data_IF_369451843539
#
_entry.id   IF_369451843539
#
_cell.length_a   1.000
_cell.length_b   1.000
_cell.length_c   1.000
_cell.angle_alpha   90.00
_cell.angle_beta   90.00
_cell.angle_gamma   90.00
#
_symmetry.space_group_name_H-M   'P 1'
#
loop_
_entity.id
_entity.type
_entity.pdbx_description
1 polymer ?
#
# COMPACT_ATOMS: atom_id res chain seq x y z
N UNK A 1 -18.30 -11.93 4.55
CA UNK A 1 -17.69 -11.66 5.10
C UNK A 1 -16.51 -11.63 4.75
N UNK A 2 -15.68 -10.91 4.28
CA UNK A 2 -14.27 -10.93 3.54
C UNK A 2 -13.21 -9.73 3.18
N UNK A 3 -12.43 -9.74 2.69
CA UNK A 3 -11.19 -8.52 2.09
C UNK A 3 -11.30 -9.00 0.46
N UNK A 4 -10.95 -7.79 -0.34
CA UNK A 4 -10.70 -7.97 -1.62
C UNK A 4 -9.51 -6.96 -1.72
N UNK A 5 -8.61 -7.09 -2.27
CA UNK A 5 -7.37 -6.37 -2.54
C UNK A 5 -6.91 -6.50 -3.56
N UNK A 6 -6.84 -5.58 -4.67
CA UNK A 6 -6.54 -5.52 -5.88
C UNK A 6 -5.11 -4.96 -6.11
N UNK A 7 -4.18 -5.05 -7.04
CA UNK A 7 -3.27 -3.95 -7.34
C UNK A 7 -2.65 -3.97 -8.56
N UNK A 8 -2.60 -2.91 -9.11
CA UNK A 8 -1.56 -3.00 -10.51
C UNK A 8 0.20 -1.96 -10.42
N UNK A 9 0.59 -2.17 -11.02
CA UNK A 9 2.19 -1.61 -10.86
C UNK A 9 3.43 -2.62 -10.74
N UNK A 10 4.54 -2.54 -10.29
CA UNK A 10 5.59 -2.74 -10.15
C UNK A 10 5.48 -3.86 -8.99
N UNK A 11 5.60 -4.95 -9.39
CA UNK A 11 5.89 -6.07 -7.70
C UNK A 11 4.38 -5.90 -7.46
N UNK A 12 3.11 -5.64 -7.65
CA UNK A 12 2.00 -6.01 -7.27
C UNK A 12 1.44 -7.25 -6.51
N UNK A 13 1.99 -8.00 -7.39
CA UNK A 13 1.60 -9.58 -6.22
C UNK A 13 2.48 -9.49 -4.61
N UNK A 14 3.65 -9.06 -4.79
CA UNK A 14 4.25 -8.81 -3.03
C UNK A 14 3.38 -7.97 -2.27
N UNK A 15 2.99 -7.05 -3.47
CA UNK A 15 1.96 -5.67 -2.59
C UNK A 15 1.23 -6.96 -2.02
N UNK A 16 0.38 -7.14 -2.65
CA UNK A 16 -1.46 -7.79 -2.17
C UNK A 16 -1.31 -8.44 -1.46
N UNK A 17 0.07 -9.57 -1.65
CA UNK A 17 0.62 -10.36 -0.19
C UNK A 17 0.87 -9.94 0.89
N UNK A 18 1.48 -8.56 1.40
CA UNK A 18 1.82 -7.81 2.34
C UNK A 18 0.46 -7.31 3.09
N UNK A 19 -0.42 -6.46 1.85
CA UNK A 19 -1.69 -6.10 2.17
C UNK A 19 -2.34 -6.62 3.11
N UNK A 20 -2.43 -8.21 2.66
CA UNK A 20 -3.10 -9.33 2.78
C UNK A 20 -2.50 -9.50 4.23
N UNK A 21 -1.51 -10.15 4.44
CA UNK A 21 -0.73 -10.16 5.87
C UNK A 21 -0.92 -9.27 6.88
N UNK A 22 -1.04 -7.73 6.47
CA UNK A 22 -0.83 -6.84 7.42
C UNK A 22 -3.12 -6.44 7.88
N UNK A 23 -3.21 -6.88 7.17
CA UNK A 23 -4.85 -7.01 7.37
C UNK A 23 -5.63 -8.04 8.46
N UNK A 24 -4.48 -9.38 8.33
CA UNK A 24 -4.42 -10.48 8.98
C UNK A 24 -4.00 -9.91 10.87
N UNK A 25 -3.16 -9.14 10.39
CA UNK A 25 -1.89 -9.08 11.75
C UNK A 25 -3.13 -7.59 12.44
N UNK A 26 -3.15 -6.63 11.62
CA UNK A 26 -4.27 -5.40 12.70
C UNK A 26 -6.09 -5.99 12.43
N UNK A 27 -6.40 -6.68 11.70
CA UNK A 27 -7.58 -6.90 11.75
C UNK A 27 -8.32 -7.71 12.91
N UNK A 28 -9.28 -7.75 13.13
CA UNK A 28 -10.10 -8.75 13.99
C UNK A 28 -11.60 -9.28 12.93
N UNK A 29 -12.24 -10.25 13.37
CA UNK A 29 -13.08 -10.88 12.70
C UNK A 29 -12.86 -11.70 11.24
N UNK A 30 -13.74 -11.59 10.48
CA UNK A 30 -13.43 -12.83 9.34
C UNK A 30 -12.32 -12.21 8.65
N UNK A 31 -11.02 -12.63 9.17
CA UNK A 31 -9.73 -12.79 7.93
C UNK A 31 -8.75 -14.05 9.24
N UNK A 32 -7.88 -14.11 8.19
CA UNK A 32 -6.86 -15.20 8.47
C UNK A 32 -6.91 -16.38 7.96
N UNK A 33 -8.56 -16.88 7.28
CA UNK A 33 -9.06 -18.07 6.93
C UNK A 33 -8.82 -18.51 5.55
N UNK A 34 -9.40 -18.89 4.85
CA UNK A 34 -9.13 -18.96 3.27
C UNK A 34 -8.77 -17.50 2.98
N UNK A 35 -8.11 -18.10 1.40
CA UNK A 35 -7.41 -16.84 0.65
C UNK A 35 -7.20 -17.62 -0.58
N UNK A 36 -8.01 -17.04 -1.71
CA UNK A 36 -7.90 -17.27 -2.94
C UNK A 36 -7.07 -15.68 -3.53
N UNK A 37 -5.84 -16.27 -4.74
CA UNK A 37 -4.90 -15.68 -4.59
C UNK A 37 -4.89 -15.69 -6.10
N UNK A 38 -4.54 -14.42 -7.10
CA UNK A 38 -4.62 -14.69 -8.46
C UNK A 38 -3.76 -13.44 -9.11
N UNK A 39 -2.48 -14.06 -9.84
CA UNK A 39 -1.99 -12.71 -10.97
C UNK A 39 -1.71 -12.71 -12.32
N UNK A 40 -1.77 -11.78 -12.46
CA UNK A 40 -1.03 -12.15 -14.09
C UNK A 40 0.54 -11.58 -13.91
N UNK A 41 1.49 -12.62 -14.73
CA UNK A 41 2.63 -11.81 -14.98
C UNK A 41 3.63 -10.97 -16.18
N UNK A 42 4.01 -10.36 -16.21
CA UNK A 42 4.48 -9.55 -17.45
C UNK A 42 4.55 -9.95 -18.69
N UNK A 43 4.43 -11.48 -18.72
CA UNK A 43 3.92 -12.45 -19.95
C UNK A 43 2.31 -12.31 -20.25
N UNK A 44 1.80 -12.28 -18.96
CA UNK A 44 0.42 -12.06 -19.41
C UNK A 44 -0.39 -13.70 -18.70
N UNK A 45 0.56 -14.46 -18.33
CA UNK A 45 0.42 -15.76 -17.69
C UNK A 45 -0.33 -15.65 -16.54
N UNK A 46 -1.54 -16.43 -16.21
CA UNK A 46 -2.59 -16.53 -14.83
C UNK A 46 -1.51 -17.79 -14.31
N UNK A 47 -1.35 -16.89 -12.53
CA UNK A 47 -0.96 -17.90 -11.77
C UNK A 47 -1.61 -17.83 -10.60
N UNK A 48 -1.99 -18.98 -10.10
CA UNK A 48 -2.90 -18.93 -8.72
C UNK A 48 -2.27 -19.47 -7.33
N UNK A 49 -2.39 -19.31 -6.24
CA UNK A 49 -2.95 -20.05 -5.32
C UNK A 49 -4.10 -19.82 -4.32
N UNK A 50 -3.93 -21.37 -3.37
CA UNK A 50 -5.00 -20.66 -2.47
C UNK A 50 -5.14 -21.53 -1.53
N UNK A 51 -5.28 -21.51 -0.48
CA UNK A 51 -5.79 -21.99 1.11
C UNK A 51 -7.19 -21.83 1.77
N UNK A 52 -7.73 -22.88 2.34
CA UNK A 52 -9.07 -22.67 3.31
C UNK A 52 -8.29 -22.21 4.72
N UNK A 53 -6.80 -22.37 5.04
CA UNK A 53 -6.87 -21.95 6.65
C UNK A 53 -5.31 -21.35 6.80
N UNK A 54 -5.60 -20.54 7.34
CA UNK A 54 -4.04 -19.82 7.73
C UNK A 54 -3.91 -18.77 7.32
N UNK A 55 -4.75 -18.14 6.09
CA UNK A 55 -4.29 -16.77 5.09
C UNK A 55 -2.76 -16.73 4.64
N UNK A 56 -1.87 -15.32 4.92
CA UNK A 56 -1.14 -15.24 4.38
C UNK A 56 0.14 -16.43 4.97
N UNK A 57 -0.21 -17.22 6.04
CA UNK A 57 0.80 -17.79 6.69
C UNK A 57 1.10 -19.40 5.53
N UNK A 58 0.14 -19.81 5.23
CA UNK A 58 -0.47 -20.99 4.27
C UNK A 58 -0.24 -20.85 2.84
N UNK A 59 -0.69 -19.62 2.18
CA UNK A 59 -1.01 -19.49 1.08
C UNK A 59 0.32 -19.69 -0.43
N UNK A 60 1.24 -19.80 0.64
CA UNK A 60 2.48 -19.91 -0.34
C UNK A 60 3.49 -21.00 0.71
N UNK A 61 3.99 -22.28 0.13
CA UNK A 61 4.72 -22.94 1.27
C UNK A 61 6.30 -22.91 0.90
N UNK A 62 6.91 -22.59 1.83
CA UNK A 62 8.48 -23.20 1.41
C UNK A 62 8.92 -23.86 2.09
N UNK A 63 8.75 -25.17 1.38
CA UNK A 63 9.18 -26.74 1.80
C UNK A 63 7.71 -27.19 2.23
N UNK A 64 7.78 -28.36 3.25
CA UNK A 64 6.34 -28.83 3.24
C UNK A 64 5.80 -28.29 4.41
N UNK A 65 5.78 -27.35 5.02
CA UNK A 65 5.11 -26.93 6.22
C UNK A 65 5.14 -25.72 6.77
N UNK A 66 6.03 -24.82 6.22
CA UNK A 66 6.24 -23.31 6.35
C UNK A 66 5.54 -22.44 5.61
N UNK A 67 4.86 -21.54 5.81
CA UNK A 67 4.46 -20.63 4.74
C UNK A 67 5.61 -19.45 4.79
N UNK A 68 5.81 -19.43 3.28
CA UNK A 68 6.64 -18.17 2.47
C UNK A 68 6.31 -16.92 1.73
N UNK A 69 7.21 -16.01 1.53
CA UNK A 69 6.57 -14.94 0.60
C UNK A 69 6.42 -15.65 -0.70
N UNK A 70 5.56 -14.76 -1.45
CA UNK A 70 5.09 -15.48 -2.56
C UNK A 70 6.39 -15.42 -3.61
N UNK A 71 6.20 -16.96 -4.72
CA UNK A 71 7.73 -17.12 -5.39
C UNK A 71 7.56 -15.83 -6.67
N UNK A 72 8.96 -15.88 -6.78
CA UNK A 72 9.25 -14.28 -7.71
C UNK A 72 8.37 -14.25 -8.88
N UNK A 73 8.40 -15.00 -9.64
CA UNK A 73 7.60 -15.10 -10.28
C UNK A 73 6.10 -14.12 -10.23
N UNK A 74 5.51 -14.43 -9.28
CA UNK A 74 4.23 -14.26 -8.69
C UNK A 74 4.16 -13.07 -8.30
N UNK A 75 5.47 -12.68 -7.09
CA UNK A 75 6.10 -11.46 -6.22
C UNK A 75 6.01 -10.40 -7.53
N UNK A 76 6.41 -10.46 -8.70
CA UNK A 76 7.20 -9.43 -9.61
C UNK A 76 6.06 -9.44 -10.60
N UNK A 77 5.29 -9.74 -10.36
CA UNK A 77 3.54 -9.89 -11.29
C UNK A 77 2.95 -8.78 -11.47
N UNK A 78 2.78 -7.96 -12.42
CA UNK A 78 2.49 -6.44 -12.66
C UNK A 78 0.72 -6.26 -12.47
N UNK A 79 0.23 -7.35 -12.05
CA UNK A 79 -1.23 -7.24 -11.52
C UNK A 79 -1.58 -8.39 -10.75
N UNK A 80 -2.08 -8.30 -9.65
CA UNK A 80 -2.53 -8.65 -8.45
C UNK A 80 -3.95 -8.28 -8.06
N UNK A 81 -4.45 -9.86 -7.27
CA UNK A 81 -5.91 -9.96 -6.51
C UNK A 81 -5.82 -11.00 -5.78
N UNK A 82 -6.49 -10.61 -4.52
CA UNK A 82 -7.08 -11.54 -3.53
C UNK A 82 -8.27 -11.21 -2.64
N UNK A 83 -9.01 -12.74 -2.80
CA UNK A 83 -9.86 -12.71 -2.00
C UNK A 83 -10.22 -13.04 -0.49
N UNK A 84 -9.91 -12.61 0.61
CA UNK A 84 -9.94 -13.53 1.92
C UNK A 84 -11.10 -13.47 2.78
N UNK A 85 -11.06 -14.05 4.01
CA UNK A 85 -11.85 -14.59 4.86
C UNK A 85 -11.58 -15.09 6.05
N UNK A 86 -12.01 -15.68 7.20
CA UNK A 86 -12.69 -16.65 7.75
C UNK A 86 -12.78 -17.99 7.05
N UNK A 87 -12.26 -19.53 7.50
CA UNK A 87 -11.95 -20.44 6.87
C UNK A 87 -12.94 -21.08 6.17
N UNK A 88 -12.93 -22.44 5.90
CA UNK A 88 -14.24 -23.49 5.10
C UNK A 88 -15.07 -22.62 3.89
N UNK A 89 -14.81 -22.24 3.15
CA UNK A 89 -15.24 -21.90 1.69
C UNK A 89 -15.97 -22.79 1.30
N UNK A 90 -16.96 -23.33 0.31
CA UNK A 90 -17.06 -23.30 -0.47
C UNK A 90 -15.91 -24.11 -1.41
N UNK A 91 -15.38 -25.00 -2.02
CA UNK A 91 -14.41 -25.75 -3.15
C UNK A 91 -15.27 -25.78 -4.04
N UNK A 92 -14.40 -25.34 -5.27
CA UNK A 92 -13.02 -24.62 -5.70
C UNK A 92 -12.73 -22.79 -4.72
N UNK A 93 -12.06 -23.10 -4.47
CA UNK A 93 -11.79 -21.15 -4.22
C UNK A 93 -11.22 -20.77 -5.38
N UNK A 94 -10.93 -20.71 -6.18
CA UNK A 94 -10.82 -19.89 -7.75
C UNK A 94 -12.46 -19.54 -8.09
N UNK A 95 -13.67 -20.08 -7.57
CA UNK A 95 -15.23 -19.41 -7.75
C UNK A 95 -14.90 -18.05 -7.26
N UNK A 96 -13.88 -17.98 -6.18
CA UNK A 96 -14.84 -16.13 -5.66
C UNK A 96 -13.76 -15.30 -6.34
N UNK A 97 -12.71 -15.55 -7.07
CA UNK A 97 -12.33 -14.77 -7.79
C UNK A 97 -11.40 -14.87 -9.02
N UNK A 98 -12.70 -14.57 -10.11
CA UNK A 98 -12.45 -14.69 -11.61
C UNK A 98 -11.33 -14.01 -12.03
N UNK A 99 -10.60 -14.92 -13.38
CA UNK A 99 -9.77 -14.28 -13.86
C UNK A 99 -9.26 -14.95 -14.94
N UNK A 100 -8.64 -14.65 -16.26
CA UNK A 100 -8.64 -14.66 -17.46
C UNK A 100 -6.90 -14.11 -17.98
N UNK A 101 -6.23 -15.41 -18.71
CA UNK A 101 -5.24 -14.50 -19.00
C UNK A 101 -5.53 -13.49 -20.13
N UNK A 102 -4.94 -12.31 -20.49
CA UNK A 102 -5.18 -11.38 -21.54
C UNK A 102 -6.18 -10.23 -21.28
N UNK A 103 -7.14 -11.02 -20.25
CA UNK A 103 -8.52 -9.94 -20.05
C UNK A 103 -8.31 -9.55 -18.64
N UNK A 104 -7.76 -9.94 -17.64
CA UNK A 104 -7.63 -9.51 -16.14
C UNK A 104 -8.38 -10.27 -14.99
N UNK A 105 -8.14 -9.90 -13.80
CA UNK A 105 -8.90 -10.28 -12.54
C UNK A 105 -10.01 -9.72 -11.82
N UNK A 106 -11.20 -10.54 -11.17
CA UNK A 106 -12.19 -9.51 -10.34
C UNK A 106 -11.97 -10.52 -9.10
N UNK A 107 -12.08 -9.56 -8.01
CA UNK A 107 -11.85 -10.16 -7.07
C UNK A 107 -13.72 -9.19 -6.10
N UNK A 108 -13.33 -9.39 -5.13
CA UNK A 108 -13.98 -8.49 -4.13
C UNK A 108 -14.54 -8.71 -2.43
N UNK A 109 -15.64 -8.39 -2.25
CA UNK A 109 -15.75 -9.09 -1.02
C UNK A 109 -17.37 -9.42 -0.96
N UNK A 110 -17.86 -9.56 -0.24
CA UNK A 110 -19.54 -10.35 0.12
C UNK A 110 -19.65 -11.81 -0.94
N UNK A 111 -20.49 -12.18 -2.22
CA UNK A 111 -20.57 -12.71 -2.55
C UNK A 111 -20.47 -12.72 -3.72
N UNK A 112 -19.24 -12.08 -4.70
CA UNK A 112 -18.91 -11.56 -6.05
C UNK A 112 -19.52 -13.40 -7.07
N UNK A 113 -19.40 -14.55 -6.44
CA UNK A 113 -19.59 -15.46 -7.51
C UNK A 113 -20.99 -16.28 -7.10
N UNK A 114 -21.90 -14.67 -6.50
CA UNK A 114 -23.55 -15.70 -7.01
C UNK A 114 -23.96 -15.93 -7.92
N UNK A 115 -24.83 -16.51 -8.78
CA UNK A 115 -25.25 -16.27 -9.95
C UNK A 115 -26.22 -15.09 -10.01
N UNK A 116 -26.13 -14.24 -11.25
CA UNK A 116 -26.53 -12.99 -12.11
C UNK A 116 -28.05 -13.97 -12.39
N UNK A 117 -28.57 -12.73 -13.12
CA UNK A 117 -30.06 -13.29 -13.95
C UNK A 117 -30.25 -14.25 -14.56
N UNK A 118 -28.76 -14.45 -15.60
CA UNK A 118 -28.60 -15.44 -16.68
C UNK A 118 -27.83 -16.82 -16.07
N UNK A 119 -27.86 -17.00 -14.86
CA UNK A 119 -26.67 -18.29 -14.21
C UNK A 119 -25.70 -18.00 -13.97
N UNK A 120 -24.67 -17.03 -14.77
CA UNK A 120 -23.32 -17.07 -14.50
C UNK A 120 -23.49 -15.77 -13.41
N UNK A 121 -21.95 -16.75 -12.54
CA UNK A 121 -21.66 -15.71 -11.15
C UNK A 121 -21.29 -14.51 -11.47
N UNK A 122 -21.27 -13.65 -11.27
CA UNK A 122 -21.44 -11.88 -11.45
C UNK A 122 -20.00 -11.55 -11.55
N UNK A 123 -18.95 -12.04 -11.20
CA UNK A 123 -17.46 -11.91 -11.07
C UNK A 123 -17.01 -12.33 -12.83
N UNK A 124 -17.83 -13.36 -12.96
CA UNK A 124 -17.26 -13.71 -14.48
C UNK A 124 -18.66 -12.81 -15.77
N UNK A 125 -19.11 -12.41 -15.09
CA UNK A 125 -20.37 -11.15 -16.19
C UNK A 125 -19.30 -10.27 -16.13
N UNK A 126 -18.61 -9.86 -14.92
CA UNK A 126 -17.91 -8.26 -15.38
C UNK A 126 -16.81 -8.95 -16.08
N UNK A 127 -16.05 -10.06 -16.03
CA UNK A 127 -14.68 -10.43 -16.36
C UNK A 127 -15.20 -10.60 -18.05
N UNK A 128 -16.08 -10.85 -18.22
CA UNK A 128 -16.84 -11.51 -19.94
C UNK A 128 -16.98 -9.62 -20.70
N UNK A 129 -17.48 -8.71 -19.72
CA UNK A 129 -17.64 -7.74 -20.22
C UNK A 129 -16.32 -6.47 -20.49
N UNK A 130 -15.39 -7.34 -19.54
CA UNK A 130 -13.97 -6.65 -19.85
C UNK A 130 -13.35 -7.20 -21.32
N UNK A 131 -13.36 -8.55 -21.28
CA UNK A 131 -13.30 -9.09 -22.81
C UNK A 131 -13.67 -8.75 -23.82
N UNK A 132 -14.76 -7.97 -23.67
CA UNK A 132 -15.56 -7.72 -24.34
C UNK A 132 -15.26 -5.79 -24.78
N UNK A 133 -14.02 -5.51 -24.15
CA UNK A 133 -13.50 -4.20 -24.32
C UNK A 133 -13.86 -3.36 -23.86
N UNK A 134 -14.96 -3.42 -22.32
CA UNK A 134 -15.10 -2.48 -21.33
C UNK A 134 -13.88 -2.37 -20.55
N UNK A 135 -14.02 -1.16 -19.91
CA UNK A 135 -13.05 -0.93 -18.69
C UNK A 135 -13.27 -1.62 -17.34
N UNK A 136 -13.03 -1.41 -16.18
CA UNK A 136 -12.80 -1.81 -15.25
C UNK A 136 -14.31 -1.55 -14.47
N UNK A 137 -14.47 -0.12 -15.04
CA UNK A 137 -15.26 0.65 -14.19
C UNK A 137 -16.64 0.25 -15.07
N UNK A 138 -16.85 0.80 -16.01
CA UNK A 138 -17.50 -0.04 -17.56
C UNK A 138 -18.56 -0.85 -16.62
N UNK A 139 -17.53 -2.08 -16.48
CA UNK A 139 -17.72 -3.45 -16.76
C UNK A 139 -18.06 -3.81 -15.44
N UNK A 140 -18.10 -3.05 -14.32
CA UNK A 140 -18.96 -3.13 -12.90
C UNK A 140 -20.07 -2.47 -13.19
N UNK A 141 -20.42 -1.34 -13.66
CA UNK A 141 -22.03 -0.98 -13.81
C UNK A 141 -22.76 -1.76 -14.83
N UNK A 142 -22.48 -1.89 -15.88
CA UNK A 142 -22.87 -2.83 -17.06
C UNK A 142 -23.48 -3.85 -15.93
N UNK A 143 -22.66 -4.42 -14.81
CA UNK A 143 -23.43 -5.57 -14.05
C UNK A 143 -23.93 -5.27 -12.54
N UNK A 144 -23.50 -4.58 -12.14
CA UNK A 144 -24.13 -4.41 -10.66
C UNK A 144 -25.51 -3.27 -10.97
N UNK A 145 -25.43 -2.16 -11.77
CA UNK A 145 -26.02 -1.21 -11.73
C UNK A 145 -27.68 -1.67 -11.58
N UNK A 146 -27.85 -2.94 -12.38
CA UNK A 146 -29.08 -3.86 -13.08
C UNK A 146 -29.53 -4.91 -11.28
N UNK A 147 -28.35 -4.81 -10.95
CA UNK A 147 -28.76 -5.99 -9.66
C UNK A 147 -28.78 -5.07 -7.97
N UNK A 148 -29.06 -3.47 -7.79
CA UNK A 148 -29.27 -3.02 -6.57
C UNK A 148 -29.15 -4.33 -5.09
N UNK A 149 -30.19 -5.05 -5.47
CA UNK A 149 -30.07 -5.83 -4.86
C UNK A 149 -28.87 -7.41 -4.81
N UNK A 150 -28.20 -7.22 -5.48
CA UNK A 150 -27.01 -8.12 -4.91
C UNK A 150 -26.14 -8.02 -3.54
N UNK A 151 -25.68 -8.85 -2.97
CA UNK A 151 -24.91 -9.08 -2.10
C UNK A 151 -23.19 -9.38 -2.36
N UNK A 152 -22.76 -8.06 -3.17
CA UNK A 152 -21.64 -8.45 -4.00
C UNK A 152 -20.82 -7.21 -3.92
N UNK A 153 -19.46 -6.93 -3.71
CA UNK A 153 -18.55 -5.89 -3.61
C UNK A 153 -17.41 -6.34 -4.27
N UNK A 154 -17.16 -5.72 -5.74
CA UNK A 154 -16.10 -6.11 -6.57
C UNK A 154 -15.17 -5.24 -6.73
N UNK A 155 -13.97 -5.83 -7.04
CA UNK A 155 -12.85 -4.93 -7.72
C UNK A 155 -12.35 -5.50 -8.94
N UNK A 156 -12.44 -4.72 -9.96
CA UNK A 156 -12.15 -5.47 -11.35
C UNK A 156 -10.75 -4.47 -11.69
N UNK A 157 -9.74 -5.45 -12.38
CA UNK A 157 -8.57 -4.93 -12.76
C UNK A 157 -8.01 -5.59 -14.23
N UNK A 158 -7.46 -4.86 -15.07
CA UNK A 158 -6.34 -5.94 -16.41
C UNK A 158 -5.77 -5.16 -17.01
N UNK A 159 -5.00 -5.45 -18.09
CA UNK A 159 -4.36 -4.99 -19.17
C UNK A 159 -4.86 -4.33 -19.45
N UNK A 160 -4.90 -3.04 -19.83
CA UNK A 160 -6.16 -2.10 -21.05
C UNK A 160 -7.31 -1.74 -20.35
N UNK A 161 -7.94 -2.30 -19.21
CA UNK A 161 -9.22 -2.10 -18.50
C UNK A 161 -9.31 -0.98 -17.95
N UNK A 162 -7.62 -0.92 -17.11
CA UNK A 162 -7.32 -0.29 -15.59
C UNK A 162 -7.93 -0.57 -14.41
N UNK A 163 -8.11 -0.24 -13.45
CA UNK A 163 -8.80 -0.85 -12.26
C UNK A 163 -10.29 0.04 -11.59
N UNK A 164 -11.11 -0.72 -11.60
CA UNK A 164 -12.18 0.10 -10.45
C UNK A 164 -12.50 -0.86 -9.50
N UNK A 165 -13.08 -0.06 -8.50
CA UNK A 165 -13.98 -0.97 -7.51
C UNK A 165 -15.41 -0.34 -7.18
N UNK A 166 -16.72 -1.46 -7.00
CA UNK A 166 -17.93 -0.95 -7.11
C UNK A 166 -18.83 -1.76 -6.06
N UNK A 167 -19.36 -1.32 -5.28
CA UNK A 167 -20.29 -2.34 -4.46
C UNK A 167 -21.59 -2.34 -5.22
N UNK A 168 -22.61 -3.55 -4.90
CA UNK A 168 -23.91 -2.95 -5.25
C UNK A 168 -24.69 -2.24 -4.00
N UNK A 169 -25.92 -1.53 -4.94
CA UNK A 169 -26.60 -0.72 -3.95
C UNK A 169 -26.90 -1.10 -2.01
N UNK A 170 -27.39 -2.94 -1.94
CA UNK A 170 -27.23 -3.27 -0.68
C UNK A 170 -26.15 -3.01 -0.27
N UNK A 171 -24.74 -3.56 -0.91
CA UNK A 171 -23.40 -3.77 0.08
C UNK A 171 -23.21 -2.53 0.80
N UNK A 172 -23.31 -1.23 -0.21
CA UNK A 172 -23.53 0.02 0.37
C UNK A 172 -23.74 0.83 1.03
N UNK A 173 -25.05 -0.14 1.91
CA UNK A 173 -25.58 0.83 2.80
C UNK A 173 -25.30 -0.12 3.79
N UNK A 174 -24.37 -1.18 3.98
CA UNK A 174 -23.84 -1.56 5.47
C UNK A 174 -23.17 -0.61 6.01
N UNK A 175 -23.30 -0.63 7.35
CA UNK A 175 -22.79 0.42 8.38
C UNK A 175 -21.29 -0.48 8.66
N UNK A 176 -20.95 -1.99 8.06
CA UNK A 176 -19.55 -2.80 8.03
C UNK A 176 -18.65 -2.33 7.18
N UNK A 177 -18.74 -1.46 6.26
CA UNK A 177 -17.94 -1.47 4.75
C UNK A 177 -17.01 -0.78 4.89
N UNK A 178 -15.59 -0.96 4.77
CA UNK A 178 -14.17 -0.45 4.43
C UNK A 178 -14.11 -0.65 3.09
N UNK A 179 -13.66 0.64 3.01
CA UNK A 179 -12.88 1.09 1.13
C UNK A 179 -11.56 2.21 1.26
N UNK A 180 -10.42 1.87 0.08
CA UNK A 180 -10.04 2.49 0.02
C UNK A 180 -8.95 2.77 -1.02
N UNK A 181 -8.65 3.74 -2.00
CA UNK A 181 -7.66 3.65 -3.13
C UNK A 181 -6.48 4.43 -3.09
N UNK A 182 -5.86 4.09 -3.79
CA UNK A 182 -4.50 4.82 -3.73
C UNK A 182 -3.77 4.64 -5.42
N UNK A 183 -3.72 5.56 -6.13
CA UNK A 183 -2.70 5.89 -7.45
C UNK A 183 -2.02 6.85 -7.47
N UNK A 184 -0.69 6.05 -7.95
CA UNK A 184 0.49 7.09 -8.26
C UNK A 184 0.01 8.20 -8.96
N UNK A 185 1.07 9.04 -8.86
CA UNK A 185 0.53 10.60 -9.70
C UNK A 185 0.45 10.53 -11.01
N UNK A 186 1.57 9.82 -11.55
CA UNK A 186 1.71 9.02 -13.02
C UNK A 186 0.61 8.10 -13.12
N UNK A 187 0.24 7.40 -12.64
CA UNK A 187 -0.87 6.53 -13.36
C UNK A 187 -0.11 5.34 -12.83
N UNK A 188 1.12 5.23 -12.85
CA UNK A 188 1.73 3.53 -13.21
C UNK A 188 1.79 2.30 -11.92
N UNK A 189 0.79 2.87 -10.81
CA UNK A 189 0.23 1.91 -9.98
C UNK A 189 -0.87 2.51 -9.09
N UNK A 190 -1.77 1.28 -8.98
CA UNK A 190 -2.55 1.78 -8.10
C UNK A 190 -3.23 0.68 -7.34
N UNK A 191 -4.02 0.68 -5.99
CA UNK A 191 -4.63 -0.21 -5.68
C UNK A 191 -5.38 0.16 -4.59
N UNK A 192 -6.94 -1.00 -4.88
CA UNK A 192 -7.84 -0.68 -4.25
C UNK A 192 -8.46 -2.00 -3.09
N UNK A 193 -8.57 -1.56 -2.15
CA UNK A 193 -9.80 -2.55 -1.28
C UNK A 193 -11.14 -2.28 -0.79
N UNK A 194 -11.41 -3.26 -0.58
CA UNK A 194 -13.08 -3.38 -0.29
C UNK A 194 -12.68 -4.19 0.82
N UNK A 195 -13.80 -4.15 1.89
CA UNK A 195 -13.70 -5.30 2.99
C UNK A 195 -15.32 -4.73 3.76
N UNK A 196 -15.74 -6.45 4.72
CA UNK A 196 -16.81 -6.22 5.36
C UNK A 196 -16.29 -6.80 6.60
N UNK A 197 -17.13 -6.81 7.97
CA UNK A 197 -16.84 -7.35 9.07
C UNK A 197 -15.78 -7.97 9.43
N UNK A 198 -14.79 -6.96 9.28
CA UNK A 198 -13.39 -6.92 9.53
C UNK A 198 -12.66 -5.22 10.29
N UNK A 199 -12.61 -5.40 11.73
CA UNK A 199 -12.45 -4.37 12.56
C UNK A 199 -10.91 -4.27 12.79
N UNK A 200 -10.53 -3.05 13.07
CA UNK A 200 -11.29 -1.32 12.46
C UNK A 200 -11.92 -1.61 10.97
N UNK A 201 -13.17 -0.54 11.29
CA UNK A 201 -13.58 -1.15 9.48
C UNK A 201 -13.53 0.76 9.15
N UNK A 202 -13.02 1.85 9.70
CA UNK A 202 -12.57 3.23 8.90
C UNK A 202 -11.10 3.01 8.46
N UNK A 203 -10.13 2.85 9.37
CA UNK A 203 -8.88 2.40 9.47
C UNK A 203 -8.45 1.55 8.85
N UNK A 204 -8.28 0.44 9.14
CA UNK A 204 -7.96 -0.75 7.64
C UNK A 204 -8.14 -1.04 6.21
N UNK A 205 -8.91 -0.52 5.76
CA UNK A 205 -8.71 -0.30 4.16
C UNK A 205 -7.81 0.68 4.32
N UNK A 206 -7.39 1.61 5.11
CA UNK A 206 -6.53 2.88 4.66
C UNK A 206 -4.73 1.92 4.72
N UNK A 207 -4.69 1.60 5.92
CA UNK A 207 -3.57 0.94 6.22
C UNK A 207 -3.19 0.13 4.92
N UNK A 208 -4.07 -1.22 4.51
CA UNK A 208 -4.00 -1.97 3.57
C UNK A 208 -3.31 -1.87 2.08
N UNK A 209 -4.01 -0.45 2.05
CA UNK A 209 -3.82 0.38 0.56
C UNK A 209 -2.18 1.15 0.98
N UNK A 210 -2.39 1.87 1.73
CA UNK A 210 -0.47 2.11 2.09
C UNK A 210 -0.04 1.59 1.97
N UNK A 211 0.13 -0.09 2.41
CA UNK A 211 1.21 -0.96 2.61
C UNK A 211 1.50 -1.46 1.48
N UNK A 212 0.41 -1.96 0.88
CA UNK A 212 0.51 -2.49 -0.46
C UNK A 212 1.38 -1.10 -1.71
N UNK A 213 0.21 -0.06 -1.28
CA UNK A 213 0.82 1.51 -2.44
C UNK A 213 2.76 1.36 -2.03
N UNK A 214 2.99 1.54 -0.92
CA UNK A 214 4.44 1.88 -0.46
C UNK A 214 5.21 0.39 -0.98
N UNK A 215 4.73 -0.87 -1.44
CA UNK A 215 5.66 -1.73 -1.99
C UNK A 215 5.61 -1.84 -3.10
N UNK A 216 4.88 -1.27 -3.56
CA UNK A 216 4.70 -1.05 -5.15
C UNK A 216 5.90 0.49 -6.50
N UNK A 217 5.21 1.62 -5.25
CA UNK A 217 5.67 2.79 -5.20
C UNK A 217 6.27 3.11 -4.04
N UNK A 218 7.35 3.07 -3.74
CA UNK A 218 7.96 3.15 -2.33
C UNK A 218 8.00 5.11 -2.32
N UNK A 219 8.10 5.69 -1.39
CA UNK A 219 8.79 6.77 -0.83
C UNK A 219 10.30 7.11 -1.40
N UNK A 220 10.47 8.14 -2.11
CA UNK A 220 11.21 8.43 -2.97
C UNK A 220 12.57 7.77 -2.25
N UNK A 221 13.51 7.21 -3.48
CA UNK A 221 14.83 7.03 -3.05
C UNK A 221 15.46 7.80 -2.54
N UNK A 222 16.16 7.25 -1.19
CA UNK A 222 17.09 7.84 -0.25
C UNK A 222 18.36 8.60 -1.63
N UNK A 223 18.55 9.61 -1.68
CA UNK A 223 19.77 10.23 -3.30
C UNK A 223 20.80 10.34 -2.07
N UNK A 224 21.30 10.44 -0.68
CA UNK A 224 22.26 10.53 0.28
C UNK A 224 22.20 10.39 1.21
N UNK A 225 22.96 11.10 2.44
CA UNK A 225 23.30 11.39 3.85
C UNK A 225 23.87 12.46 3.90
N UNK A 226 23.39 13.31 4.69
CA UNK A 226 23.93 14.28 5.60
C UNK A 226 24.41 14.00 7.18
N UNK A 227 26.24 14.20 7.44
CA UNK A 227 26.30 13.89 8.59
C UNK A 227 26.27 15.02 9.42
N UNK A 228 25.49 15.11 10.70
CA UNK A 228 25.45 16.21 11.83
C UNK A 228 26.09 15.65 12.88
N UNK A 229 26.65 16.86 13.03
CA UNK A 229 27.29 16.30 14.45
C UNK A 229 27.63 17.72 15.49
N UNK A 230 28.04 17.41 16.83
CA UNK A 230 27.68 17.76 18.08
C UNK A 230 28.42 18.87 17.97
N UNK A 231 28.01 20.03 18.16
CA UNK A 231 29.07 21.81 17.83
C UNK A 231 28.09 22.30 16.49
N UNK A 232 27.71 21.53 15.97
CA UNK A 232 26.80 22.10 14.60
C UNK A 232 25.39 23.32 15.35
N UNK A 233 25.85 24.36 14.66
CA UNK A 233 25.21 25.87 15.15
C UNK A 233 23.82 25.87 14.74
N UNK A 234 23.07 26.01 15.13
CA UNK A 234 21.88 25.67 15.68
C UNK A 234 20.83 27.30 16.04
N UNK A 235 20.06 27.90 14.35
CA UNK A 235 20.51 29.69 14.07
C UNK A 235 19.04 29.72 14.10
N UNK A 236 18.34 30.38 14.40
CA UNK A 236 17.43 31.14 13.92
C UNK A 236 17.29 31.50 12.32
N UNK A 237 16.39 31.48 11.67
CA UNK A 237 16.04 32.02 10.34
C UNK A 237 14.50 31.09 10.06
N UNK A 238 14.00 31.84 8.92
CA UNK A 238 12.27 32.01 8.32
C UNK A 238 12.18 30.53 7.72
N UNK A 239 12.88 29.98 7.61
CA UNK A 239 12.85 28.31 6.94
C UNK A 239 13.68 27.38 7.59
N UNK A 240 13.34 25.84 7.32
CA UNK A 240 14.34 24.88 8.14
C UNK A 240 14.92 24.05 6.94
N UNK A 241 16.40 24.75 7.09
CA UNK A 241 17.17 24.50 6.02
C UNK A 241 18.65 23.51 6.89
N UNK A 242 19.47 23.00 6.13
CA UNK A 242 20.67 22.26 6.80
C UNK A 242 21.52 22.41 6.16
N UNK A 243 22.64 23.27 5.99
CA UNK A 243 23.69 23.86 5.62
C UNK A 243 24.75 23.25 5.90
N UNK A 244 25.15 22.28 4.41
CA UNK A 244 26.13 21.21 4.09
C UNK A 244 27.43 21.28 3.29
N UNK A 245 28.75 21.31 3.90
CA UNK A 245 29.54 21.45 2.80
C UNK A 245 29.92 20.27 1.30
N UNK A 246 31.03 20.51 0.83
CA UNK A 246 31.30 19.54 -0.45
C UNK A 246 31.01 17.78 -0.04
N UNK A 247 31.05 17.49 1.30
CA UNK A 247 31.04 16.19 2.22
C UNK A 247 30.22 15.77 2.71
N UNK A 248 29.01 16.89 2.39
CA UNK A 248 27.62 16.50 2.96
C UNK A 248 27.93 16.47 4.42
N UNK A 249 28.85 17.01 4.74
CA UNK A 249 29.26 17.61 6.58
C UNK A 249 28.13 18.96 6.86
N UNK A 250 27.16 18.86 7.73
CA UNK A 250 26.52 20.07 8.23
C UNK A 250 27.42 20.85 8.83
N UNK A 251 27.19 21.72 8.79
CA UNK A 251 27.89 22.95 9.04
C UNK A 251 26.98 24.36 9.88
N UNK A 252 25.61 24.34 9.42
CA UNK A 252 24.97 25.23 10.06
C UNK A 252 23.21 24.60 9.81
N UNK A 253 22.70 24.76 11.22
CA UNK A 253 21.59 24.05 11.05
C UNK A 253 20.54 25.64 10.99
N UNK A 254 19.69 25.63 10.09
CA UNK A 254 18.67 27.03 10.00
C UNK A 254 16.82 26.29 10.50
N UNK A 255 16.23 27.09 11.25
CA UNK A 255 14.92 26.91 11.70
C UNK A 255 14.24 27.91 12.52
N UNK A 256 13.42 28.19 12.30
CA UNK A 256 12.25 29.35 13.20
C UNK A 256 12.83 28.73 14.51
N UNK A 257 12.25 28.07 14.69
CA UNK A 257 12.50 27.49 16.67
C UNK A 257 13.50 27.61 17.01
N UNK A 258 14.72 28.04 16.77
CA UNK A 258 16.28 27.78 16.98
C UNK A 258 16.42 28.22 18.92
N UNK A 259 16.80 27.27 19.47
CA UNK A 259 16.50 27.44 20.66
C UNK A 259 17.36 28.76 20.96
N UNK A 260 16.91 29.53 22.40
CA UNK A 260 17.38 31.04 22.16
C UNK A 260 18.70 30.45 23.82
N UNK A 261 18.20 29.59 24.96
CA UNK A 261 18.60 29.28 26.22
C UNK A 261 19.74 28.91 26.24
N UNK A 262 20.44 29.04 27.48
CA UNK A 262 21.89 28.85 27.41
C UNK A 262 21.92 27.24 27.87
N UNK A 263 20.66 26.88 28.76
CA UNK A 263 20.61 25.48 29.00
C UNK A 263 20.25 24.52 28.07
N UNK A 264 20.65 23.33 28.00
CA UNK A 264 20.55 21.98 27.97
C UNK A 264 18.45 21.72 27.00
N UNK A 265 18.77 22.31 25.92
CA UNK A 265 17.25 22.02 25.64
C UNK A 265 16.83 20.59 24.76
N UNK A 266 16.18 19.72 25.16
CA UNK A 266 15.24 18.67 24.33
C UNK A 266 14.49 19.40 23.30
N UNK A 267 14.53 19.15 21.71
CA UNK A 267 14.05 19.67 20.86
C UNK A 267 14.18 19.12 19.31
N UNK A 268 13.22 19.57 18.66
CA UNK A 268 13.81 19.12 16.81
C UNK A 268 14.84 20.61 16.37
N UNK A 269 15.40 20.48 16.49
CA UNK A 269 16.67 21.01 15.47
C UNK A 269 16.44 20.84 14.03
N UNK A 270 15.92 19.82 13.73
CA UNK A 270 16.66 19.33 12.07
C UNK A 270 15.06 18.48 11.86
N UNK A 271 13.75 19.61 10.99
CA UNK A 271 12.88 18.74 10.95
C UNK A 271 12.52 17.98 9.78
N UNK A 272 11.36 17.01 9.79
CA UNK A 272 10.88 16.52 8.27
C UNK A 272 10.86 17.45 7.49
N UNK A 273 11.24 17.22 6.24
CA UNK A 273 11.46 17.94 4.98
C UNK A 273 12.19 19.13 4.95
N UNK A 274 13.11 19.47 6.11
CA UNK A 274 14.45 20.61 5.99
C UNK A 274 15.11 20.31 5.01
N UNK A 275 15.09 21.66 4.03
CA UNK A 275 15.95 21.75 3.21
C UNK A 275 17.53 21.29 2.97
N UNK A 276 17.92 20.23 2.35
CA UNK A 276 19.40 20.21 2.30
C UNK A 276 20.47 21.39 1.37
N UNK A 277 20.60 22.01 1.87
CA UNK A 277 21.45 23.08 1.00
C UNK A 277 23.15 22.61 1.15
N UNK A 278 23.84 22.24 -0.44
CA UNK A 278 24.93 22.26 -0.34
C UNK A 278 25.50 23.23 -1.39
N UNK A 279 27.20 23.83 -1.49
CA UNK A 279 27.49 24.36 -2.77
C UNK A 279 26.74 24.78 -3.75
N UNK A 280 25.90 23.93 -4.54
CA UNK A 280 25.07 24.25 -5.96
C UNK A 280 23.84 24.80 -5.65
N UNK A 281 23.36 24.59 -4.39
CA UNK A 281 22.05 24.60 -4.08
C UNK A 281 20.86 23.68 -3.71
N UNK A 282 19.83 23.93 -3.67
CA UNK A 282 18.82 22.35 -3.15
C UNK A 282 19.70 21.21 -3.71
N UNK A 283 20.06 20.35 -2.24
CA UNK A 283 20.29 18.88 -3.19
C UNK A 283 19.04 17.65 -2.40
N UNK A 284 18.22 18.25 -1.75
CA UNK A 284 17.18 17.51 -1.57
C UNK A 284 16.26 17.70 -0.09
N UNK A 285 15.63 16.84 0.46
CA UNK A 285 14.84 17.26 1.55
C UNK A 285 15.30 16.08 2.55
N UNK A 286 15.10 16.70 3.84
CA UNK A 286 15.14 15.34 5.24
C UNK A 286 14.39 14.56 5.21
N UNK A 287 14.60 13.22 5.44
CA UNK A 287 13.50 12.22 5.62
C UNK A 287 13.28 11.94 7.18
N UNK A 288 13.91 12.45 7.83
CA UNK A 288 14.24 12.11 9.59
C UNK A 288 14.57 13.01 10.14
N UNK A 289 13.56 12.83 11.34
CA UNK A 289 14.17 14.28 12.18
C UNK A 289 14.37 13.59 14.01
N UNK A 290 15.40 13.94 14.02
CA UNK A 290 15.99 13.28 15.06
C UNK A 290 15.89 14.39 16.59
N UNK A 291 15.62 13.47 17.39
CA UNK A 291 15.72 14.19 18.28
C UNK A 291 16.62 15.17 18.98
N UNK A 292 17.09 16.37 19.35
CA UNK A 292 18.24 17.22 19.41
C UNK A 292 18.37 17.77 20.83
N UNK A 293 19.58 17.36 21.54
CA UNK A 293 19.99 18.21 22.57
C UNK A 293 20.71 19.33 22.11
N UNK A 294 19.92 20.88 22.52
CA UNK A 294 20.55 22.17 21.51
C UNK A 294 20.62 22.78 22.96
N UNK A 295 21.87 23.00 23.10
CA UNK A 295 22.50 24.35 24.24
C UNK A 295 23.20 25.08 23.71
N UNK A 296 23.80 26.44 24.07
CA UNK A 296 24.26 27.75 23.63
C UNK A 296 24.08 27.82 22.13
N UNK A 297 22.72 27.86 21.09
CA UNK A 297 22.80 27.11 19.78
C UNK A 297 23.16 26.69 18.92
N UNK A 298 23.52 25.27 19.96
CA UNK A 298 24.86 24.38 19.09
C UNK A 298 24.24 22.67 19.67
N UNK A 299 24.07 22.28 18.29
CA UNK A 299 23.99 20.98 18.06
C UNK A 299 24.65 19.97 19.60
N UNK A 300 24.15 19.18 21.03
CA UNK A 300 24.80 19.00 22.23
C UNK A 300 25.12 17.50 21.59
N UNK A 301 23.90 16.13 21.14
CA UNK A 301 23.56 15.15 20.81
C UNK A 301 22.24 15.34 19.81
N UNK A 302 22.06 14.16 18.81
CA UNK A 302 21.57 13.81 17.92
C UNK A 302 20.77 12.19 18.31
N UNK A 303 19.59 12.29 19.20
CA UNK A 303 19.05 11.14 19.59
C UNK A 303 20.30 10.23 20.57
N UNK A 304 21.15 10.97 21.20
CA UNK A 304 21.66 10.52 22.40
C UNK A 304 23.08 10.24 21.58
N UNK A 305 23.33 10.48 20.13
CA UNK A 305 24.90 10.31 19.89
C UNK A 305 25.32 11.86 19.52
N UNK A 306 26.61 11.44 19.34
CA UNK A 306 27.83 12.83 19.38
C UNK A 306 27.67 13.01 17.24
N UNK A 307 27.25 12.47 16.69
CA UNK A 307 26.98 11.95 15.46
C UNK A 307 25.84 11.51 14.74
N UNK A 308 25.17 11.82 13.75
CA UNK A 308 24.07 11.38 13.37
C UNK A 308 23.93 11.77 11.52
N UNK A 309 23.43 10.16 10.99
CA UNK A 309 23.62 10.57 9.59
C UNK A 309 21.77 10.61 9.03
N UNK A 310 21.65 11.89 8.57
CA UNK A 310 20.03 11.87 8.20
C UNK A 310 20.21 11.37 6.74
N UNK A 311 19.07 10.79 6.32
CA UNK A 311 19.50 10.55 4.89
C UNK A 311 18.25 11.75 4.27
N UNK A 312 18.19 11.43 2.86
CA UNK A 312 17.44 12.82 2.34
C UNK A 312 16.96 12.65 1.16
N UNK A 313 15.97 12.80 0.41
CA UNK A 313 15.71 12.68 -0.95
C UNK A 313 16.00 13.89 -2.01
N UNK A 314 15.49 14.09 -3.47
CA UNK A 314 15.17 15.06 -4.03
C UNK A 314 13.90 15.42 -3.97
N UNK A 315 13.73 16.94 -4.43
CA UNK A 315 12.80 17.70 -4.73
C UNK A 315 11.54 17.04 -5.28
N UNK A 316 9.98 17.30 -5.30
CA UNK A 316 8.86 16.65 -5.75
C UNK A 316 8.21 17.94 -7.38
#
# INVERSE_FOLDING_TARGET
>A
MTIGIAAFGPGAGQAVFRALHVAETAGTGSIGGFAAYAVLDAEGRLWRADTQRGGTATLFIDGETTGGPPPAHIAAAPYAAVISSGPDRPAPLSMFLAAEPGTGLVTGHRLPNTPGPDGRALNQSVLAAMRAGRTALEALHDVLDPLPAADAGMIALGPGAGMAALNSALVAARPDVGSARRVAPDGAAAVEVLHNAIHPVGSLAGLVADVAFEAMYPPRPEIGEIVVRAGCPVVSCAEHRVLVDGNLVAHRIETPLAPTGHDPQNCAAIYLGSAVIGPGGVLGYTFVEPNAMVAEGKIVTLSGQSEFRIPFAGAE
#
